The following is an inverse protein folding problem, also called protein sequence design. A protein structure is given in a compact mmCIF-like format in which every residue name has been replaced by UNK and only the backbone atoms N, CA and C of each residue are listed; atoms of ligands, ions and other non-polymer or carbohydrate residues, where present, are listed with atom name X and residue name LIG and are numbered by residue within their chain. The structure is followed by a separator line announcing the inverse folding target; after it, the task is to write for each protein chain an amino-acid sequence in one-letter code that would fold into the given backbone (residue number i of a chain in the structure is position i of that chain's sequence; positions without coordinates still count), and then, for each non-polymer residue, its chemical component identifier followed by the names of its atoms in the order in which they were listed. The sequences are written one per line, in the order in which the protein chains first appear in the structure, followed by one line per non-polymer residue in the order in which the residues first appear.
data_IF_439138586405
#
_entry.id   IF_439138586405
#
_cell.length_a   1.000
_cell.length_b   1.000
_cell.length_c   1.000
_cell.angle_alpha   90.00
_cell.angle_beta   90.00
_cell.angle_gamma   90.00
#
_symmetry.space_group_name_H-M   'P 1'
#
loop_
_entity.id
_entity.type
_entity.pdbx_description
1 polymer ?
#
# COMPACT_ATOMS: atom_id res chain seq x y z
N UNK A 1 -45.22 -23.94 7.68
CA UNK A 1 -44.64 -22.43 8.16
C UNK A 1 -43.44 -22.82 9.21
N UNK A 2 -42.17 -23.24 9.11
CA UNK A 2 -41.12 -23.63 9.68
C UNK A 2 -40.32 -22.37 10.23
N UNK A 3 -40.26 -22.39 11.34
CA UNK A 3 -39.38 -21.00 11.74
C UNK A 3 -38.52 -21.16 11.49
N UNK A 4 -37.13 -20.32 11.33
CA UNK A 4 -35.64 -20.77 11.12
C UNK A 4 -35.01 -20.42 12.69
N UNK A 5 -35.62 -20.47 13.46
CA UNK A 5 -35.19 -20.77 14.57
C UNK A 5 -34.95 -22.21 14.94
N UNK A 6 -35.31 -23.32 14.27
CA UNK A 6 -35.32 -24.48 14.73
C UNK A 6 -33.60 -25.18 14.45
N UNK A 7 -32.81 -24.23 13.80
CA UNK A 7 -31.95 -25.02 12.47
C UNK A 7 -30.50 -24.29 13.90
N UNK A 8 -30.56 -23.36 14.81
CA UNK A 8 -30.03 -22.88 15.43
C UNK A 8 -29.86 -23.40 16.86
N UNK A 9 -28.56 -24.68 17.27
CA UNK A 9 -28.14 -24.95 18.88
C UNK A 9 -28.62 -24.05 19.49
N UNK A 10 -29.47 -24.00 20.82
CA UNK A 10 -29.46 -23.14 21.84
C UNK A 10 -28.41 -23.09 22.98
N UNK A 11 -27.03 -24.09 21.98
CA UNK A 11 -25.47 -23.43 22.74
C UNK A 11 -24.86 -21.82 21.69
N UNK A 12 -25.62 -21.80 20.67
CA UNK A 12 -25.18 -20.54 19.39
C UNK A 12 -26.17 -19.62 20.02
N UNK A 13 -27.40 -19.64 20.30
CA UNK A 13 -27.80 -18.83 19.84
C UNK A 13 -27.34 -17.75 21.93
N UNK A 14 -26.92 -18.62 22.92
CA UNK A 14 -26.27 -18.64 23.90
C UNK A 14 -24.91 -17.72 23.76
N UNK A 15 -24.21 -18.30 22.93
CA UNK A 15 -22.53 -17.73 21.97
C UNK A 15 -23.24 -16.43 21.19
N UNK A 16 -23.98 -16.51 20.29
CA UNK A 16 -24.31 -14.90 20.26
C UNK A 16 -24.71 -13.78 21.10
N UNK A 17 -25.57 -14.30 21.51
CA UNK A 17 -25.77 -13.34 22.71
C UNK A 17 -24.94 -12.77 23.39
N UNK A 18 -24.13 -13.65 24.10
CA UNK A 18 -22.76 -13.28 25.07
C UNK A 18 -21.93 -12.15 24.43
N UNK A 19 -21.31 -12.81 23.10
CA UNK A 19 -20.28 -11.91 21.86
C UNK A 19 -21.35 -10.96 21.38
N UNK A 20 -22.44 -10.76 21.44
CA UNK A 20 -23.46 -9.71 20.82
C UNK A 20 -22.70 -8.42 22.18
N UNK A 21 -22.57 -8.78 23.27
CA UNK A 21 -22.73 -7.92 24.37
C UNK A 21 -21.16 -6.90 24.24
N UNK A 22 -19.81 -7.57 23.52
CA UNK A 22 -18.59 -7.28 23.44
C UNK A 22 -18.40 -6.74 21.96
N UNK A 23 -19.48 -7.02 20.86
CA UNK A 23 -19.44 -6.30 19.37
C UNK A 23 -18.93 -4.93 19.32
N UNK A 24 -19.05 -4.22 19.97
CA UNK A 24 -18.82 -2.77 19.72
C UNK A 24 -16.86 -2.62 19.94
N UNK A 25 -16.32 -4.10 21.06
CA UNK A 25 -14.84 -3.72 20.70
C UNK A 25 -14.25 -4.39 19.42
N UNK A 26 -14.99 -4.79 18.88
CA UNK A 26 -14.71 -5.40 17.61
C UNK A 26 -13.83 -4.86 16.45
N UNK A 27 -14.45 -3.29 16.49
CA UNK A 27 -13.64 -2.62 15.44
C UNK A 27 -11.93 -2.07 16.38
N UNK A 28 -11.94 -2.03 17.63
CA UNK A 28 -10.55 -1.75 18.45
C UNK A 28 -9.56 -2.88 18.18
N UNK A 29 -10.37 -4.44 18.48
CA UNK A 29 -9.68 -5.67 18.02
C UNK A 29 -9.34 -5.27 17.05
N UNK A 30 -9.94 -5.53 15.53
CA UNK A 30 -9.57 -5.19 14.00
C UNK A 30 -8.53 -4.19 13.88
N UNK A 31 -8.68 -3.50 14.26
CA UNK A 31 -7.83 -2.43 14.24
C UNK A 31 -6.15 -2.63 15.03
N UNK A 32 -6.41 -2.85 16.77
CA UNK A 32 -5.35 -3.60 17.03
C UNK A 32 -4.57 -4.54 16.68
N UNK A 33 -5.07 -5.81 15.87
CA UNK A 33 -4.81 -7.03 15.31
C UNK A 33 -4.31 -6.24 13.54
N UNK A 34 -4.61 -5.25 13.28
CA UNK A 34 -4.04 -4.34 12.32
C UNK A 34 -2.62 -4.10 12.53
N UNK A 35 -2.86 -2.94 13.62
CA UNK A 35 -1.19 -2.49 14.22
C UNK A 35 -0.36 -3.83 14.62
N UNK A 36 -0.81 -4.29 15.64
CA UNK A 36 -0.11 -5.88 15.46
C UNK A 36 0.41 -7.14 14.67
N UNK A 37 -0.36 -6.79 13.83
CA UNK A 37 0.29 -7.73 12.58
C UNK A 37 1.62 -6.47 11.65
N UNK A 38 1.28 -5.76 11.86
CA UNK A 38 2.22 -4.94 11.03
C UNK A 38 3.62 -4.92 12.02
N UNK A 39 3.35 -4.82 13.39
CA UNK A 39 4.37 -4.87 14.14
C UNK A 39 4.95 -6.62 14.23
N UNK A 40 4.53 -7.55 14.13
CA UNK A 40 4.54 -8.51 13.59
C UNK A 40 5.33 -8.75 12.19
N UNK A 41 4.90 -8.10 11.18
CA UNK A 41 5.29 -7.84 10.37
C UNK A 41 7.22 -7.55 9.67
N UNK A 42 7.63 -6.45 10.43
CA UNK A 42 8.33 -5.74 10.84
C UNK A 42 9.17 -6.27 11.37
N UNK A 43 9.11 -7.54 12.91
CA UNK A 43 10.14 -7.99 13.14
C UNK A 43 9.84 -9.19 13.19
N UNK A 44 9.47 -10.10 12.24
CA UNK A 44 9.77 -10.91 11.81
C UNK A 44 8.66 -11.70 10.55
N UNK A 45 9.33 -11.26 9.37
CA UNK A 45 8.60 -11.67 8.23
C UNK A 45 7.58 -12.90 7.77
N UNK A 46 7.82 -14.18 8.47
CA UNK A 46 7.16 -14.93 8.64
C UNK A 46 5.53 -15.29 9.46
N UNK A 47 5.74 -14.14 9.83
CA UNK A 47 4.47 -14.14 10.91
C UNK A 47 3.24 -13.43 10.07
N UNK A 48 3.86 -11.89 9.11
CA UNK A 48 3.21 -11.29 8.18
C UNK A 48 2.61 -12.48 7.01
N UNK A 49 3.60 -13.19 6.69
CA UNK A 49 3.21 -14.12 5.80
C UNK A 49 1.94 -15.13 6.33
N UNK A 50 2.09 -15.81 7.56
CA UNK A 50 0.78 -16.31 8.00
C UNK A 50 -0.40 -15.51 7.89
N UNK A 51 -0.28 -14.90 8.29
CA UNK A 51 -1.35 -13.48 8.49
C UNK A 51 -1.77 -13.10 7.38
N UNK A 52 -1.36 -12.85 6.23
CA UNK A 52 -1.44 -12.85 4.84
C UNK A 52 -1.87 -14.24 3.90
N UNK A 53 -1.58 -14.99 4.44
CA UNK A 53 -2.46 -16.64 4.09
C UNK A 53 -3.54 -16.81 4.80
N UNK A 54 -3.81 -16.37 6.02
CA UNK A 54 -5.18 -16.61 6.56
C UNK A 54 -6.28 -15.52 6.10
N UNK A 55 -6.12 -13.65 5.43
CA UNK A 55 -6.83 -13.28 4.67
C UNK A 55 -6.97 -13.96 3.42
N UNK A 56 -6.20 -14.56 2.49
CA UNK A 56 -6.42 -15.25 1.35
C UNK A 56 -7.18 -16.26 1.21
N UNK A 57 -7.11 -17.36 2.87
CA UNK A 57 -7.85 -18.24 2.84
C UNK A 57 -9.70 -17.66 3.36
N UNK A 58 -9.68 -16.46 4.08
CA UNK A 58 -10.72 -16.22 4.09
C UNK A 58 -11.75 -15.70 3.01
N UNK A 59 -10.38 -14.79 1.96
CA UNK A 59 -11.20 -14.42 0.95
C UNK A 59 -11.76 -15.66 0.19
N UNK A 60 -10.79 -17.06 0.04
CA UNK A 60 -11.26 -18.01 -0.69
C UNK A 60 -12.29 -18.43 -0.42
N UNK A 61 -12.34 -19.04 1.02
CA UNK A 61 -13.73 -19.36 1.45
C UNK A 61 -15.01 -18.48 0.87
N UNK A 62 -14.84 -17.40 0.94
CA UNK A 62 -15.89 -16.24 0.39
C UNK A 62 -16.32 -16.36 -0.50
N UNK A 63 -14.91 -16.75 -1.18
CA UNK A 63 -15.85 -16.76 -3.19
C UNK A 63 -16.22 -18.42 -3.36
N UNK A 64 -15.60 -19.40 -2.26
CA UNK A 64 -16.07 -20.75 -2.89
C UNK A 64 -17.70 -20.69 -2.15
N UNK A 65 -17.69 -20.01 -1.12
CA UNK A 65 -19.30 -19.81 -0.82
C UNK A 65 -20.41 -19.48 -1.23
N UNK A 66 -19.65 -18.30 -2.33
CA UNK A 66 -20.48 -18.14 -3.14
C UNK A 66 -20.78 -18.38 -4.92
N UNK A 67 -19.67 -19.04 -5.31
CA UNK A 67 -19.60 -20.15 -6.61
C UNK A 67 -20.69 -21.51 -5.84
N UNK A 68 -20.37 -21.85 -4.09
CA UNK A 68 -21.74 -22.94 -3.86
C UNK A 68 -23.13 -22.61 -3.83
N UNK A 69 -23.32 -21.81 -3.65
CA UNK A 69 -24.45 -20.61 -3.50
C UNK A 69 -24.98 -20.86 -4.91
N UNK A 70 -24.48 -19.99 -5.67
CA UNK A 70 -24.88 -19.91 -6.69
C UNK A 70 -24.82 -21.26 -8.01
N UNK A 71 -23.97 -22.43 -7.52
CA UNK A 71 -24.71 -23.97 -8.43
C UNK A 71 -25.55 -24.54 -7.97
N UNK A 72 -25.96 -24.32 -6.46
CA UNK A 72 -26.84 -25.33 -5.69
C UNK A 72 -28.40 -24.34 -5.43
N UNK A 73 -28.14 -23.09 -6.56
CA UNK A 73 -29.48 -22.03 -6.35
C UNK A 73 -30.91 -22.83 -6.57
N UNK A 74 -30.63 -23.92 -7.36
CA UNK A 74 -32.18 -24.61 -7.67
C UNK A 74 -32.70 -25.77 -6.52
N UNK A 75 -30.94 -26.20 -5.31
CA UNK A 75 -31.86 -26.85 -4.28
C UNK A 75 -31.94 -26.01 -3.11
N UNK A 76 -33.43 -26.03 -2.49
CA UNK A 76 -33.87 -25.80 -1.22
C UNK A 76 -33.20 -25.32 -0.57
N UNK A 77 -32.21 -25.88 -0.02
CA UNK A 77 -31.13 -26.33 1.48
C UNK A 77 -29.73 -25.42 1.56
N UNK A 78 -29.59 -24.79 0.64
CA UNK A 78 -27.98 -24.03 1.27
C UNK A 78 -27.78 -22.54 0.66
N UNK A 79 -29.03 -21.14 1.25
CA UNK A 79 -28.78 -20.12 1.09
C UNK A 79 -27.84 -19.21 2.38
N UNK A 80 -26.83 -18.90 2.72
CA UNK A 80 -26.83 -18.13 4.15
C UNK A 80 -28.02 -17.31 3.94
N UNK A 81 -28.49 -17.04 5.09
CA UNK A 81 -29.36 -15.23 5.24
C UNK A 81 -27.95 -14.47 4.83
N UNK A 82 -29.38 -13.69 3.95
CA UNK A 82 -28.60 -12.63 2.88
C UNK A 82 -27.82 -11.65 4.03
N UNK A 83 -28.37 -11.39 5.78
CA UNK A 83 -27.79 -10.59 6.46
C UNK A 83 -26.42 -10.91 6.89
N UNK A 84 -26.51 -12.58 7.06
CA UNK A 84 -25.01 -13.49 7.48
C UNK A 84 -24.15 -13.50 6.64
N UNK A 85 -24.49 -13.42 5.41
CA UNK A 85 -23.13 -13.34 3.92
C UNK A 85 -22.80 -11.37 4.28
N UNK A 86 -23.94 -11.17 4.64
CA UNK A 86 -23.04 -9.00 3.99
C UNK A 86 -22.24 -9.11 5.16
N UNK A 87 -22.76 -9.42 6.48
CA UNK A 87 -22.13 -9.93 8.09
C UNK A 87 -20.44 -10.20 7.77
N UNK A 88 -20.34 -11.55 7.15
CA UNK A 88 -18.96 -12.09 6.59
C UNK A 88 -18.37 -11.52 5.64
N UNK A 89 -19.17 -10.77 4.53
CA UNK A 89 -18.33 -9.69 4.08
C UNK A 89 -17.72 -8.93 4.49
N UNK A 90 -18.66 -8.01 5.63
CA UNK A 90 -17.87 -7.01 5.97
C UNK A 90 -16.41 -7.48 6.80
N UNK A 91 -16.93 -8.49 7.88
CA UNK A 91 -15.64 -8.88 8.50
C UNK A 91 -14.71 -8.98 7.32
N UNK A 92 -14.81 -9.83 6.62
CA UNK A 92 -13.37 -10.17 5.26
C UNK A 92 -13.27 -8.84 4.85
N UNK A 93 -14.11 -7.52 4.53
CA UNK A 93 -13.61 -6.39 4.09
C UNK A 93 -12.81 -5.60 5.51
N UNK A 94 -13.22 -5.88 6.44
CA UNK A 94 -12.47 -5.05 7.52
C UNK A 94 -11.18 -5.71 8.07
N UNK A 95 -11.29 -7.02 8.07
CA UNK A 95 -9.85 -7.55 8.10
C UNK A 95 -8.76 -7.03 7.12
N UNK A 96 -9.18 -7.19 6.27
CA UNK A 96 -8.05 -7.01 4.85
C UNK A 96 -8.00 -5.45 5.04
N UNK A 97 -8.97 -4.40 4.91
CA UNK A 97 -8.37 -3.18 5.10
C UNK A 97 -7.29 -2.59 6.55
N UNK A 98 -8.02 -3.54 7.69
CA UNK A 98 -7.05 -3.51 9.06
C UNK A 98 -5.49 -4.04 8.43
N UNK A 99 -5.63 -5.10 7.98
CA UNK A 99 -4.71 -5.32 7.20
C UNK A 99 -3.76 -4.60 6.28
N UNK A 100 -4.04 -4.29 5.35
CA UNK A 100 -3.61 -2.88 4.36
C UNK A 100 -3.10 -1.94 4.96
N UNK A 101 -3.89 -1.07 5.52
CA UNK A 101 -3.98 0.15 5.91
C UNK A 101 -2.33 0.35 6.60
N UNK A 102 -2.20 -0.51 7.44
CA UNK A 102 -0.66 0.05 7.95
C UNK A 102 0.63 0.06 6.83
N UNK A 103 0.42 -0.62 5.86
CA UNK A 103 1.14 -0.65 4.99
C UNK A 103 1.27 0.89 4.12
N UNK A 104 0.46 1.10 4.16
CA UNK A 104 0.19 2.43 2.93
C UNK A 104 -0.22 3.56 3.66
N UNK A 105 -0.40 3.48 5.20
CA UNK A 105 0.22 4.86 6.34
C UNK A 105 1.47 4.88 6.08
N UNK A 106 2.55 4.11 6.02
CA UNK A 106 3.92 4.58 5.80
C UNK A 106 4.36 4.44 5.11
N UNK A 107 3.93 3.78 3.80
CA UNK A 107 5.13 4.00 2.74
C UNK A 107 4.41 5.38 1.83
N UNK A 108 3.28 5.89 1.91
CA UNK A 108 2.40 6.99 1.47
C UNK A 108 3.55 8.60 1.90
N UNK A 109 3.97 9.01 0.62
CA UNK A 109 4.42 10.19 0.55
C UNK A 109 3.42 11.59 0.95
N UNK A 110 3.06 11.59 1.97
CA UNK A 110 2.31 12.43 2.45
C UNK A 110 1.70 14.25 1.61
N UNK A 111 2.90 14.09 0.80
CA UNK A 111 2.86 16.07 0.49
C UNK A 111 2.82 15.25 -1.07
N UNK A 112 2.00 14.34 -1.52
CA UNK A 112 1.98 13.87 -3.00
C UNK A 112 0.69 13.57 -3.00
N UNK A 113 0.01 12.97 -4.62
CA UNK A 113 -0.97 12.19 -4.42
C UNK A 113 -1.39 11.54 -3.80
N UNK A 114 -0.62 10.51 -3.49
CA UNK A 114 -0.49 9.08 -2.45
C UNK A 114 -1.37 9.37 -1.87
N UNK A 115 -1.64 10.46 -1.06
CA UNK A 115 -2.23 11.07 0.12
C UNK A 115 -3.93 10.73 0.22
N UNK A 116 -4.21 10.81 -1.40
CA UNK A 116 -6.01 10.71 -1.83
C UNK A 116 -6.06 9.57 -1.79
N UNK A 117 -4.91 8.14 -2.52
CA UNK A 117 -5.47 6.95 -2.29
C UNK A 117 -5.58 6.17 -0.64
N UNK A 118 -4.40 6.94 -0.06
CA UNK A 118 -4.90 6.63 1.27
C UNK A 118 -5.31 6.88 2.33
N UNK A 119 -6.03 8.04 1.80
CA UNK A 119 -7.26 8.32 2.46
C UNK A 119 -8.53 8.22 1.96
N UNK A 120 -8.54 7.48 0.97
CA UNK A 120 -9.57 6.69 0.32
C UNK A 120 -9.52 5.46 1.54
N UNK A 121 -8.26 4.84 1.22
CA UNK A 121 -8.62 3.64 2.28
C UNK A 121 -8.90 3.80 3.93
N UNK A 122 -8.48 4.53 4.17
CA UNK A 122 -8.94 5.31 5.59
C UNK A 122 -10.49 5.19 5.70
N UNK A 123 -11.10 6.08 4.88
CA UNK A 123 -12.41 6.28 4.60
C UNK A 123 -13.18 4.84 4.56
N UNK A 124 -12.95 3.82 3.96
CA UNK A 124 -13.59 2.74 3.56
C UNK A 124 -13.03 2.35 4.73
N UNK A 125 -11.88 1.82 5.61
CA UNK A 125 -11.81 1.15 6.76
C UNK A 125 -12.97 1.68 7.97
N UNK A 126 -12.85 3.31 8.37
CA UNK A 126 -14.39 4.13 8.67
C UNK A 126 -15.58 3.34 8.16
N UNK A 127 -16.09 3.17 7.34
CA UNK A 127 -17.22 2.68 6.67
C UNK A 127 -17.23 1.47 6.91
N UNK A 128 -16.47 0.34 7.24
CA UNK A 128 -16.48 -0.84 7.60
C UNK A 128 -17.04 -0.92 9.39
N UNK A 129 -16.43 -0.29 9.83
CA UNK A 129 -16.68 -0.41 11.46
C UNK A 129 -18.13 0.18 11.96
N UNK A 130 -18.28 1.30 10.53
CA UNK A 130 -19.69 1.77 11.17
C UNK A 130 -20.93 1.00 10.11
N UNK A 131 -21.15 0.34 11.37
CA UNK A 131 -22.51 -1.25 10.83
C UNK A 131 -23.50 -0.37 9.58
N UNK A 132 -24.27 0.91 10.38
CA UNK A 132 -25.22 1.81 9.37
C UNK A 132 -25.16 2.20 8.17
N UNK A 133 -23.80 2.33 8.33
CA UNK A 133 -23.04 2.98 6.78
C UNK A 133 -22.81 1.55 6.33
N UNK A 134 -22.30 0.70 6.42
CA UNK A 134 -21.91 -0.51 5.63
C UNK A 134 -22.85 -1.13 5.35
N UNK A 135 -23.79 -1.57 6.00
CA UNK A 135 -25.06 -2.23 5.79
C UNK A 135 -25.70 -1.23 5.04
N UNK A 136 -26.28 -0.12 5.31
CA UNK A 136 -26.94 1.04 4.08
C UNK A 136 -26.25 0.89 2.93
N UNK A 137 -24.89 1.31 2.50
CA UNK A 137 -24.14 0.99 1.43
C UNK A 137 -24.72 -0.48 0.30
N UNK A 138 -24.70 -1.81 1.09
CA UNK A 138 -25.00 -2.94 1.07
C UNK A 138 -26.59 -3.49 0.51
N UNK A 139 -27.11 -2.72 1.13
CA UNK A 139 -28.64 -2.96 0.81
C UNK A 139 -29.23 -1.85 -0.35
N UNK A 140 -29.07 -0.56 -0.11
CA UNK A 140 -29.98 0.77 -0.92
C UNK A 140 -28.81 0.75 -1.99
N UNK A 141 -27.37 0.65 -2.15
CA UNK A 141 -26.60 1.61 -3.20
C UNK A 141 -25.26 -0.04 -3.58
N UNK A 142 -26.10 -1.12 -4.53
CA UNK A 142 -25.94 -2.12 -4.60
C UNK A 142 -24.31 -2.04 -5.89
N UNK A 143 -24.24 -0.95 -6.41
CA UNK A 143 -23.09 -0.59 -6.90
C UNK A 143 -22.01 -0.22 -6.38
N UNK A 144 -21.75 0.41 -5.12
CA UNK A 144 -21.24 1.35 -4.23
C UNK A 144 -20.43 -0.25 -3.44
N UNK A 145 -21.56 -0.83 -3.14
CA UNK A 145 -20.79 -1.93 -2.07
C UNK A 145 -19.82 -3.18 -3.13
N UNK A 146 -20.06 -3.37 -4.48
CA UNK A 146 -19.11 -3.90 -5.46
C UNK A 146 -18.17 -3.45 -5.49
N UNK A 147 -17.81 -2.07 -5.79
CA UNK A 147 -16.84 -0.87 -5.95
C UNK A 147 -15.65 -1.27 -4.89
N UNK A 148 -16.66 -1.21 -3.41
CA UNK A 148 -15.81 -1.23 -2.00
C UNK A 148 -15.51 -2.08 -2.05
N UNK A 149 -15.94 -3.70 -2.58
CA UNK A 149 -15.35 -5.38 -2.63
C UNK A 149 -14.19 -4.94 -3.69
N UNK A 150 -14.41 -4.60 -4.67
CA UNK A 150 -13.69 -4.51 -6.12
C UNK A 150 -12.30 -3.47 -5.39
N UNK A 151 -12.09 -2.20 -4.40
CA UNK A 151 -11.49 -1.86 -4.15
C UNK A 151 -10.34 -2.89 -2.63
N UNK A 152 -11.22 -3.43 -2.02
CA UNK A 152 -10.18 -4.37 -1.08
C UNK A 152 -9.72 -5.46 -1.77
N UNK A 153 -10.39 -5.60 -2.97
CA UNK A 153 -9.36 -6.68 -3.81
C UNK A 153 -7.79 -5.85 -4.52
N UNK A 154 -8.29 -4.74 -4.90
CA UNK A 154 -7.53 -4.40 -5.30
C UNK A 154 -6.19 -3.99 -3.76
N UNK A 155 -6.58 -3.29 -3.05
CA UNK A 155 -5.38 -2.47 -2.20
C UNK A 155 -4.89 -4.53 -1.69
N UNK A 156 -5.72 -5.12 -1.41
CA UNK A 156 -4.76 -6.83 -0.71
C UNK A 156 -3.90 -7.11 -1.91
N UNK A 157 -4.36 -6.83 -3.16
CA UNK A 157 -2.98 -7.95 -4.21
C UNK A 157 -2.27 -6.93 -4.28
N UNK A 158 -2.00 -5.41 -3.97
CA UNK A 158 -0.95 -4.25 -3.56
C UNK A 158 0.05 -4.91 -2.54
N UNK A 159 -0.53 -5.56 -1.49
CA UNK A 159 0.15 -5.85 -0.42
C UNK A 159 0.84 -7.17 -0.75
N UNK A 160 -0.25 -8.34 -0.77
CA UNK A 160 -0.12 -9.68 -1.38
C UNK A 160 1.15 -9.98 -1.87
N UNK A 161 0.89 -9.31 -3.40
CA UNK A 161 1.67 -9.56 -4.34
C UNK A 161 3.17 -9.33 -4.36
N UNK A 162 3.91 -8.51 -3.64
CA UNK A 162 5.16 -8.34 -3.24
C UNK A 162 5.55 -9.41 -2.01
N UNK A 163 4.51 -9.47 -0.94
CA UNK A 163 4.71 -9.79 0.41
C UNK A 163 5.30 -11.48 0.71
N UNK A 164 4.05 -12.36 -1.12
CA UNK A 164 4.44 -13.35 -0.83
C UNK A 164 4.66 -13.99 -1.86
N UNK A 165 4.09 -13.24 -3.27
CA UNK A 165 4.76 -13.80 -4.55
C UNK A 165 5.64 -13.56 -4.97
N UNK A 166 6.58 -12.52 -4.46
CA UNK A 166 7.67 -12.23 -5.49
C UNK A 166 7.84 -11.02 -6.45
N UNK A 167 6.46 -10.38 -6.37
CA UNK A 167 6.23 -9.66 -7.84
C UNK A 167 6.35 -8.13 -7.22
N UNK A 168 7.10 -7.41 -7.94
CA UNK A 168 7.60 -6.14 -8.60
C UNK A 168 5.86 -5.42 -7.89
N UNK A 169 6.49 -4.20 -7.66
CA UNK A 169 5.31 -3.11 -7.35
C UNK A 169 4.22 -2.93 -8.11
N UNK A 170 5.32 -3.18 -9.44
CA UNK A 170 4.58 -2.66 -10.86
C UNK A 170 3.60 -3.59 -11.05
N UNK A 171 4.50 -4.78 -11.30
CA UNK A 171 3.72 -5.61 -11.83
C UNK A 171 1.88 -6.04 -10.57
N UNK A 172 2.71 -6.04 -9.33
CA UNK A 172 1.22 -5.98 -8.31
C UNK A 172 0.29 -5.16 -9.00
N UNK A 173 0.33 -3.88 -9.20
CA UNK A 173 -0.17 -3.20 -9.44
C UNK A 173 -0.95 -3.27 -10.87
N UNK A 174 -0.32 -3.70 -11.53
CA UNK A 174 -0.53 -4.58 -12.94
C UNK A 174 -1.89 -5.41 -12.69
N UNK A 175 -1.30 -6.18 -12.48
CA UNK A 175 -2.31 -7.54 -12.02
C UNK A 175 -3.42 -7.24 -11.46
N UNK A 176 -3.60 -6.20 -9.82
CA UNK A 176 -4.62 -4.89 -9.44
C UNK A 176 -5.49 -4.65 -10.48
N UNK A 177 -4.53 -4.03 -11.21
CA UNK A 177 -5.36 -2.82 -12.76
C UNK A 177 -6.70 -4.13 -13.36
N UNK A 178 -5.88 -4.65 -13.24
CA UNK A 178 -7.14 -6.14 -14.39
C UNK A 178 -7.67 -6.44 -13.44
N UNK A 179 -7.70 -7.14 -12.32
CA UNK A 179 -8.55 -7.94 -11.11
C UNK A 179 -9.73 -6.81 -10.81
N UNK A 180 -9.52 -5.49 -10.93
CA UNK A 180 -10.41 -4.75 -10.22
C UNK A 180 -11.71 -4.69 -10.82
N UNK A 181 -11.77 -4.19 -12.23
CA UNK A 181 -12.78 -4.29 -13.22
C UNK A 181 -13.72 -5.13 -13.48
N UNK A 182 -12.60 -6.79 -13.12
CA UNK A 182 -13.34 -8.24 -12.92
C UNK A 182 -13.96 -8.28 -11.81
N UNK A 183 -13.67 -7.55 -10.69
CA UNK A 183 -14.78 -8.26 -9.52
C UNK A 183 -15.46 -6.90 -9.18
N UNK A 184 -14.97 -5.67 -10.03
CA UNK A 184 -16.43 -5.29 -10.01
C UNK A 184 -17.36 -5.36 -10.92
N UNK A 185 -17.36 -6.10 -12.27
CA UNK A 185 -18.63 -6.61 -13.13
C UNK A 185 -19.30 -6.77 -12.28
N UNK A 186 -20.24 -7.05 -11.34
CA UNK A 186 -21.57 -7.02 -11.02
C UNK A 186 -22.05 -5.23 -10.51
N UNK A 187 -20.72 -4.23 -10.33
CA UNK A 187 -21.04 -2.78 -10.21
C UNK A 187 -21.36 -2.52 -11.43
N UNK A 188 -20.18 -2.89 -12.76
CA UNK A 188 -20.54 -2.39 -13.79
C UNK A 188 -21.83 -2.77 -14.61
N UNK A 189 -22.08 -3.86 -14.40
CA UNK A 189 -23.94 -4.68 -15.03
C UNK A 189 -24.40 -3.92 -14.23
N UNK A 190 -24.51 -3.60 -13.43
CA UNK A 190 -25.86 -3.14 -12.36
C UNK A 190 -26.23 -1.38 -12.79
N UNK A 191 -24.93 -1.09 -13.26
CA UNK A 191 -25.01 0.76 -13.85
C UNK A 191 -25.56 0.87 -15.45
N UNK A 192 -25.05 -0.47 -16.30
CA UNK A 192 -24.64 -0.47 -17.40
C UNK A 192 -25.77 -0.97 -18.01
N UNK A 193 -26.64 -1.83 -17.07
CA UNK A 193 -27.88 -3.10 -17.33
C UNK A 193 -28.01 -3.10 -19.10
N UNK A 194 -26.90 -3.82 -19.30
CA UNK A 194 -26.90 -4.19 -21.00
C UNK A 194 -27.73 -5.60 -20.93
N UNK A 195 -28.32 -4.68 -22.03
CA UNK A 195 -29.77 -5.40 -22.79
C UNK A 195 -29.71 -5.73 -24.19
N UNK A 196 -28.38 -4.48 -25.01
CA UNK A 196 -28.40 -5.06 -26.32
C UNK A 196 -26.77 -4.55 -26.44
N UNK A 197 -26.45 -5.88 -27.73
CA UNK A 197 -24.90 -5.72 -28.28
C UNK A 197 -23.77 -4.71 -27.78
N UNK A 198 -24.42 -3.30 -28.16
CA UNK A 198 -23.68 -1.75 -27.86
C UNK A 198 -23.63 -1.60 -26.47
N UNK A 199 -24.08 -2.07 -25.22
CA UNK A 199 -24.02 -2.03 -23.75
C UNK A 199 -22.85 -3.03 -23.37
N UNK A 200 -22.93 -4.53 -23.71
CA UNK A 200 -21.81 -5.06 -23.84
C UNK A 200 -20.64 -4.65 -24.09
N UNK A 201 -20.43 -4.27 -25.64
CA UNK A 201 -19.23 -3.26 -25.85
C UNK A 201 -18.73 -2.06 -25.30
N UNK A 202 -19.70 -1.44 -24.68
CA UNK A 202 -19.28 -0.17 -23.50
C UNK A 202 -18.95 -0.65 -21.87
N UNK A 203 -19.49 -2.02 -21.71
CA UNK A 203 -18.94 -2.40 -20.71
C UNK A 203 -17.73 -2.90 -20.44
N UNK A 204 -17.03 -3.51 -21.95
CA UNK A 204 -15.83 -3.97 -22.00
C UNK A 204 -15.02 -2.60 -22.03
N UNK A 205 -15.21 -1.62 -22.87
CA UNK A 205 -14.57 -0.48 -22.97
C UNK A 205 -14.27 0.33 -21.59
N UNK A 206 -15.14 0.30 -20.94
CA UNK A 206 -15.47 0.92 -18.91
C UNK A 206 -14.43 0.24 -18.63
N UNK A 207 -14.11 -1.44 -18.58
CA UNK A 207 -13.65 -2.01 -17.60
C UNK A 207 -12.27 -1.59 -17.98
N UNK A 208 -11.54 -1.51 -19.52
CA UNK A 208 -10.52 -1.13 -20.08
C UNK A 208 -10.31 0.02 -19.79
N UNK A 209 -11.26 1.18 -19.54
CA UNK A 209 -11.19 2.29 -19.31
C UNK A 209 -10.79 2.76 -17.97
N UNK A 210 -11.39 1.25 -16.74
CA UNK A 210 -11.03 1.46 -15.62
C UNK A 210 -9.28 1.03 -15.24
N UNK A 211 -9.29 0.20 -15.71
CA UNK A 211 -8.18 -0.72 -15.52
C UNK A 211 -6.72 0.35 -16.04
N UNK A 212 -6.92 1.35 -17.32
CA UNK A 212 -5.78 1.93 -18.08
C UNK A 212 -5.66 3.83 -17.19
N UNK A 213 -7.28 3.63 -16.63
CA UNK A 213 -7.27 4.55 -15.61
C UNK A 213 -6.56 4.64 -14.06
N UNK A 214 -6.69 3.13 -13.25
CA UNK A 214 -6.00 2.77 -12.31
C UNK A 214 -4.60 2.73 -12.85
N UNK A 215 -3.91 1.82 -14.05
CA UNK A 215 -2.53 2.17 -14.40
C UNK A 215 -2.06 3.87 -14.33
N UNK A 216 -2.54 5.05 -15.02
CA UNK A 216 -2.54 6.26 -15.27
C UNK A 216 -2.58 6.56 -13.52
N UNK A 217 -3.49 6.46 -12.90
CA UNK A 217 -2.97 7.06 -11.32
C UNK A 217 -2.35 6.42 -10.65
N UNK A 218 -1.14 5.54 -10.86
CA UNK A 218 -0.24 4.38 -10.31
C UNK A 218 0.57 5.36 -9.33
N UNK A 219 1.22 6.79 -9.89
CA UNK A 219 1.37 7.55 -9.21
C UNK A 219 0.69 7.86 -7.73
N UNK A 220 -0.50 8.26 -7.72
CA UNK A 220 -0.90 7.97 -6.86
C UNK A 220 -1.26 7.52 -5.63
N UNK A 221 -0.88 6.10 -6.15
CA UNK A 221 -0.95 4.56 -5.12
C UNK A 221 0.89 4.75 -4.61
N UNK A 222 0.63 4.55 -2.98
CA UNK A 222 1.85 4.32 -2.47
C UNK A 222 2.63 2.54 -2.88
N UNK A 223 3.66 2.42 -2.91
CA UNK A 223 4.49 1.09 -2.97
C UNK A 223 4.17 0.17 -1.22
N UNK A 224 3.36 -0.38 -1.27
CA UNK A 224 2.71 -1.01 -0.01
C UNK A 224 3.65 -1.62 0.54
N UNK A 225 4.88 -2.22 0.23
CA UNK A 225 6.05 -3.12 1.01
C UNK A 225 7.26 -2.71 0.68
N UNK A 226 7.38 -0.84 -0.10
CA UNK A 226 8.46 -0.91 0.18
C UNK A 226 8.57 0.54 0.66
N UNK A 227 9.72 1.26 1.71
CA UNK A 227 10.08 2.08 1.99
C UNK A 227 10.93 2.29 2.25
N UNK A 228 12.00 3.81 2.77
CA UNK A 228 13.24 4.27 3.03
C UNK A 228 12.99 3.80 4.91
N UNK A 229 14.19 2.96 5.10
CA UNK A 229 14.74 3.00 6.38
C UNK A 229 15.71 3.93 6.46
N UNK A 230 16.95 4.33 5.53
CA UNK A 230 17.33 5.70 5.88
C UNK A 230 18.23 6.38 4.35
N UNK A 231 17.91 7.30 4.68
CA UNK A 231 18.93 8.17 3.76
C UNK A 231 19.91 8.81 3.99
N UNK A 232 20.61 9.44 3.14
CA UNK A 232 22.17 10.46 3.99
C UNK A 232 23.01 11.39 2.63
N UNK A 233 23.06 12.62 2.91
CA UNK A 233 23.78 13.05 1.67
C UNK A 233 25.43 13.10 1.99
N UNK A 234 26.08 13.06 1.00
CA UNK A 234 27.40 13.00 1.71
C UNK A 234 28.42 13.79 0.22
N UNK A 235 29.53 13.91 0.77
CA UNK A 235 30.65 14.53 -0.18
C UNK A 235 31.18 12.79 -1.28
N UNK A 236 31.19 11.89 -0.19
CA UNK A 236 31.61 10.83 -1.02
C UNK A 236 31.08 9.41 -0.29
N UNK A 237 31.57 8.44 -0.90
CA UNK A 237 30.99 7.44 -0.81
C UNK A 237 32.44 6.27 -0.76
N UNK A 238 31.81 4.79 0.07
CA UNK A 238 32.52 4.16 0.58
C UNK A 238 32.09 2.50 -0.55
N UNK A 239 32.35 2.40 -1.89
CA UNK A 239 31.31 1.63 -2.65
C UNK A 239 31.82 -0.35 -1.91
N UNK A 240 33.21 -0.50 -1.08
CA UNK A 240 33.26 -1.80 -0.60
C UNK A 240 32.59 -1.96 0.55
N UNK A 241 32.19 -0.66 1.66
CA UNK A 241 31.33 -0.72 3.12
C UNK A 241 29.83 -0.41 2.71
N UNK A 242 29.23 0.18 1.50
CA UNK A 242 28.21 0.42 1.17
C UNK A 242 27.59 1.55 1.98
N UNK A 243 28.45 2.44 2.00
CA UNK A 243 28.57 3.91 3.53
C UNK A 243 28.62 5.23 2.58
N UNK A 244 27.99 6.14 3.07
CA UNK A 244 28.10 7.38 3.11
C UNK A 244 29.28 7.66 3.85
N UNK A 245 30.40 8.55 3.50
CA UNK A 245 31.60 9.36 4.06
C UNK A 245 31.62 11.08 3.86
N UNK A 246 32.50 11.04 4.97
CA UNK A 246 33.26 12.39 4.68
C UNK A 246 31.98 13.63 5.07
N UNK A 247 32.69 14.73 5.42
CA UNK A 247 31.22 16.19 5.38
C UNK A 247 31.64 17.37 4.60
N UNK A 248 30.87 17.98 4.34
CA UNK A 248 31.19 18.95 4.34
C UNK A 248 29.86 20.24 4.19
N UNK A 249 29.69 21.82 3.45
CA UNK A 249 28.82 22.40 3.83
C UNK A 249 27.83 22.51 2.23
N UNK A 250 26.84 22.63 2.47
CA UNK A 250 26.09 22.37 1.11
C UNK A 250 25.91 23.99 0.17
N UNK A 251 27.12 23.76 -0.01
CA UNK A 251 27.57 25.86 -0.76
C UNK A 251 27.39 25.19 -2.50
N UNK A 252 27.22 26.04 -3.35
CA UNK A 252 28.08 26.16 -4.51
C UNK A 252 29.53 25.18 -4.98
N UNK A 253 30.07 26.20 -4.23
CA UNK A 253 31.49 25.55 -4.62
C UNK A 253 31.97 24.50 -4.02
N UNK A 254 31.26 23.73 -2.91
CA UNK A 254 31.66 22.48 -2.36
C UNK A 254 30.85 21.42 -3.50
N UNK A 255 29.49 21.97 -3.70
CA UNK A 255 29.17 20.87 -4.86
C UNK A 255 29.32 21.02 -6.28
N UNK A 256 30.10 22.25 -6.88
CA UNK A 256 30.64 21.47 -8.25
C UNK A 256 32.08 21.47 -8.07
N UNK A 257 33.11 21.25 -7.30
CA UNK A 257 34.16 20.81 -6.78
C UNK A 257 33.96 19.26 -6.09
N UNK A 258 33.16 18.93 -5.67
CA UNK A 258 33.34 17.43 -5.23
C UNK A 258 31.61 16.58 -5.65
N UNK A 259 30.78 17.04 -6.06
CA UNK A 259 29.40 16.95 -6.54
C UNK A 259 29.12 16.26 -4.51
N UNK A 260 27.32 15.52 -5.32
CA UNK A 260 26.93 15.09 -3.86
C UNK A 260 26.11 13.46 -4.40
N UNK A 261 26.58 12.81 -3.30
CA UNK A 261 25.92 11.17 -3.10
C UNK A 261 24.65 11.47 -2.42
N UNK A 262 23.60 11.33 -3.31
CA UNK A 262 21.64 10.90 -2.43
C UNK A 262 22.14 9.58 -1.93
N UNK A 263 22.44 8.75 -0.78
CA UNK A 263 22.17 7.32 -0.34
C UNK A 263 20.94 6.71 0.36
N UNK A 264 20.35 5.76 0.38
CA UNK A 264 18.94 5.13 0.57
C UNK A 264 19.46 3.83 0.94
N UNK A 265 18.57 3.54 1.59
CA UNK A 265 18.57 2.15 2.53
C UNK A 265 17.10 2.41 2.22
N UNK A 266 16.81 0.97 1.35
CA UNK A 266 15.38 0.36 1.08
C UNK A 266 15.07 -1.05 1.58
N UNK A 267 14.35 -0.72 2.36
CA UNK A 267 13.47 -2.24 2.80
C UNK A 267 12.41 -2.70 1.74
N UNK A 268 12.74 -3.93 1.13
CA UNK A 268 12.28 -4.75 0.52
C UNK A 268 12.21 -6.38 0.98
N UNK A 269 10.71 -7.03 1.46
CA UNK A 269 10.43 -7.71 1.54
C UNK A 269 10.89 -9.02 0.96
N UNK A 270 11.69 -10.42 1.09
CA UNK A 270 11.72 -11.79 0.34
C UNK A 270 12.48 -11.06 -0.23
N UNK A 271 13.77 -10.65 -0.47
CA UNK A 271 14.66 -9.62 -1.01
C UNK A 271 14.37 -9.48 -2.55
N UNK A 272 13.06 -9.10 -2.95
CA UNK A 272 12.36 -8.22 -3.76
C UNK A 272 13.50 -7.63 -4.84
N UNK A 273 13.52 -7.97 -5.68
CA UNK A 273 14.12 -6.88 -7.00
C UNK A 273 13.56 -5.93 -7.61
N UNK A 274 13.47 -4.88 -7.02
CA UNK A 274 12.50 -3.92 -7.50
C UNK A 274 13.87 -2.49 -7.91
N UNK A 275 13.73 -2.06 -9.91
CA UNK A 275 14.60 -1.23 -9.92
C UNK A 275 13.57 0.00 -9.37
N UNK A 276 14.82 1.15 -9.18
CA UNK A 276 14.36 2.45 -8.15
C UNK A 276 15.51 3.37 -8.74
N UNK A 277 15.27 4.58 -9.08
CA UNK A 277 15.75 5.70 -9.35
C UNK A 277 15.71 6.81 -8.78
N UNK A 278 16.82 7.52 -8.56
CA UNK A 278 17.38 8.85 -8.10
C UNK A 278 16.81 9.98 -8.75
N UNK A 279 15.45 10.56 -8.86
CA UNK A 279 15.34 11.49 -9.51
C UNK A 279 15.44 12.85 -8.85
N UNK A 280 16.97 13.68 -9.12
CA UNK A 280 16.80 15.22 -9.27
C UNK A 280 16.11 15.95 -9.38
N UNK A 281 15.82 17.15 -8.69
CA UNK A 281 14.98 18.21 -8.86
C UNK A 281 15.90 19.10 -8.45
N UNK A 282 15.24 20.86 -9.20
CA UNK A 282 15.99 21.97 -8.50
C UNK A 282 15.04 22.83 -8.39
N UNK A 283 14.81 23.72 -7.50
CA UNK A 283 13.33 24.37 -8.02
C UNK A 283 12.01 23.84 -8.36
N UNK A 284 12.22 22.45 -8.51
CA UNK A 284 10.60 21.74 -8.25
C UNK A 284 10.68 20.99 -10.10
N UNK A 285 11.99 21.35 -10.77
CA UNK A 285 12.41 21.01 -12.16
C UNK A 285 13.05 19.34 -11.95
N UNK A 286 12.79 18.79 -12.67
CA UNK A 286 13.73 17.43 -12.91
C UNK A 286 15.20 17.94 -13.61
N UNK A 287 16.05 17.76 -13.00
CA UNK A 287 17.23 17.94 -13.63
C UNK A 287 17.81 16.78 -13.90
N UNK A 288 17.79 15.81 -13.62
CA UNK A 288 18.85 14.28 -13.56
C UNK A 288 17.74 12.99 -13.25
N UNK A 289 18.07 12.07 -13.27
CA UNK A 289 17.24 10.91 -13.21
C UNK A 289 17.98 9.70 -13.78
N UNK A 290 18.86 8.88 -12.17
CA UNK A 290 19.74 7.97 -11.98
C UNK A 290 19.42 6.94 -11.76
N UNK A 291 19.05 6.03 -12.85
CA UNK A 291 19.05 4.47 -12.51
C UNK A 291 19.70 3.71 -11.36
N UNK A 292 19.47 2.76 -10.67
CA UNK A 292 20.13 2.16 -9.60
C UNK A 292 19.72 0.76 -9.56
N UNK A 293 20.37 0.30 -10.13
CA UNK A 293 20.47 -1.64 -10.40
C UNK A 293 21.04 -1.45 -9.26
N UNK A 294 19.74 -2.41 -8.49
CA UNK A 294 20.25 -2.90 -7.16
C UNK A 294 20.70 -4.28 -7.10
N UNK A 295 22.33 -4.31 -6.64
CA UNK A 295 23.05 -5.47 -6.29
C UNK A 295 23.34 -5.87 -4.67
N UNK A 296 22.63 -6.94 -4.14
CA UNK A 296 22.76 -7.44 -3.28
C UNK A 296 22.07 -6.76 -1.79
N UNK A 297 21.50 -7.39 -1.32
CA UNK A 297 21.09 -6.76 -0.09
C UNK A 297 20.62 -8.29 1.22
N UNK A 298 20.82 -7.88 2.57
CA UNK A 298 19.96 -9.13 3.44
C UNK A 298 19.09 -9.12 2.83
N UNK A 299 18.07 -10.83 3.28
CA UNK A 299 16.85 -11.06 3.36
C UNK A 299 15.67 -9.93 3.57
N UNK A 300 15.43 -8.37 4.00
CA UNK A 300 15.20 -7.73 4.12
C UNK A 300 15.13 -6.33 3.54
N UNK A 301 16.37 -6.41 2.42
CA UNK A 301 16.49 -4.85 1.83
C UNK A 301 17.86 -4.56 1.44
N UNK A 302 17.85 -3.33 0.59
CA UNK A 302 18.78 -3.26 0.04
C UNK A 302 19.25 -1.90 0.28
N UNK A 303 20.75 -1.44 -0.57
CA UNK A 303 21.32 -0.28 -0.35
C UNK A 303 21.52 0.17 -1.83
N UNK A 304 20.77 2.03 -2.12
CA UNK A 304 21.38 2.25 -3.25
C UNK A 304 21.64 3.92 -3.37
N UNK A 305 22.92 4.12 -4.05
CA UNK A 305 22.88 5.66 -4.51
C UNK A 305 23.18 6.24 -5.45
N UNK A 306 23.28 7.44 -6.06
CA UNK A 306 23.42 8.25 -6.96
C UNK A 306 24.51 9.27 -6.45
N UNK A 307 25.05 9.35 -7.50
CA UNK A 307 26.17 10.90 -7.05
C UNK A 307 25.73 11.41 -8.30
N UNK A 308 25.69 12.51 -8.09
CA UNK A 308 25.33 13.95 -8.59
C UNK A 308 26.82 15.01 -8.74
N UNK A 309 27.27 15.00 -9.73
CA UNK A 309 28.11 15.82 -10.09
C UNK A 309 28.30 17.13 -11.05
N UNK A 310 27.12 17.20 -11.88
CA UNK A 310 26.82 18.53 -12.58
C UNK A 310 25.86 19.30 -12.00
N UNK A 311 26.11 20.16 -11.04
CA UNK A 311 25.01 20.76 -10.46
C UNK A 311 24.65 22.13 -11.46
N UNK A 312 25.46 22.21 -12.23
CA UNK A 312 25.07 23.72 -13.33
C UNK A 312 25.61 25.00 -13.08
N UNK A 313 25.22 26.03 -13.54
CA UNK A 313 25.48 27.24 -13.50
C UNK A 313 24.89 28.02 -12.07
N UNK A 314 23.41 27.70 -11.98
CA UNK A 314 22.37 28.23 -10.76
C UNK A 314 22.34 27.16 -10.03
N UNK A 315 23.05 26.79 -8.73
CA UNK A 315 23.09 25.79 -7.98
C UNK A 315 22.67 26.37 -7.21
N UNK A 316 21.98 27.34 -6.43
CA UNK A 316 21.64 28.41 -4.75
C UNK A 316 19.62 27.39 -5.11
N UNK A 317 19.49 27.66 -3.76
CA UNK A 317 18.44 27.24 -3.66
C UNK A 317 17.65 25.68 -4.10
N UNK A 318 16.52 25.40 -3.72
CA UNK A 318 15.92 24.13 -3.22
C UNK A 318 15.97 23.11 -4.04
N UNK A 319 16.35 21.71 -3.60
CA UNK A 319 17.24 21.17 -4.49
C UNK A 319 16.14 19.57 -3.50
N UNK A 320 16.06 18.50 -4.57
CA UNK A 320 15.26 17.40 -3.90
C UNK A 320 15.54 16.17 -4.84
N UNK A 321 15.55 15.22 -3.85
CA UNK A 321 15.87 14.05 -4.67
C UNK A 321 14.77 12.48 -4.46
N UNK A 322 13.58 12.70 -5.31
CA UNK A 322 12.58 11.57 -5.28
C UNK A 322 13.31 10.12 -5.43
N UNK A 323 13.00 8.93 -4.82
CA UNK A 323 13.04 7.63 -4.75
C UNK A 323 11.73 7.16 -5.18
N UNK A 324 12.11 6.96 -6.71
CA UNK A 324 10.77 6.30 -7.33
C UNK A 324 11.10 4.97 -7.90
N UNK A 325 10.20 4.04 -8.19
CA UNK A 325 10.26 2.75 -8.38
C UNK A 325 10.15 2.89 -9.98
N UNK A 326 10.15 2.08 -11.35
CA UNK A 326 10.05 2.26 -12.60
C UNK A 326 8.66 2.20 -12.55
N UNK A 327 7.57 1.74 -11.91
CA UNK A 327 6.12 2.25 -12.04
C UNK A 327 6.05 3.85 -11.58
N UNK A 328 6.65 4.46 -11.36
CA UNK A 328 6.81 6.05 -11.06
C UNK A 328 6.24 6.08 -9.86
N UNK A 329 6.18 5.00 -8.54
CA UNK A 329 5.46 5.15 -7.31
C UNK A 329 6.64 5.90 -6.43
N UNK A 330 6.09 6.56 -5.69
CA UNK A 330 7.35 7.24 -4.90
C UNK A 330 7.61 6.69 -3.68
N UNK A 331 8.84 6.47 -3.18
CA UNK A 331 8.90 5.70 -2.10
C UNK A 331 9.43 6.79 -0.47
N UNK A 332 9.88 7.93 -1.31
CA UNK A 332 10.24 8.78 -0.02
C UNK A 332 10.72 9.98 -1.41
N UNK A 333 11.18 11.02 -0.10
CA UNK A 333 11.94 12.11 -0.69
C UNK A 333 13.33 13.05 0.18
N UNK A 334 14.39 13.18 -0.65
CA UNK A 334 15.53 13.68 0.46
C UNK A 334 15.46 15.19 0.20
N UNK A 335 15.00 16.11 0.60
CA UNK A 335 15.42 17.36 0.63
C UNK A 335 16.52 18.66 1.49
N UNK A 336 16.85 19.22 0.52
CA UNK A 336 18.34 19.77 0.84
C UNK A 336 18.13 21.27 0.30
N UNK A 337 18.23 22.23 0.63
CA UNK A 337 18.93 23.54 0.39
C UNK A 337 20.02 24.43 0.43
N UNK A 338 20.66 24.76 -0.85
CA UNK A 338 21.88 25.25 -1.09
C UNK A 338 22.06 26.85 -0.91
N UNK A 339 23.39 27.01 -0.30
CA UNK A 339 23.50 28.76 0.56
C UNK A 339 24.68 29.02 0.51
N UNK A 340 24.75 29.65 -0.42
CA UNK A 340 26.43 30.40 -0.58
C UNK A 340 27.10 30.95 0.54
N UNK A 341 26.45 31.23 1.98
CA UNK A 341 26.85 31.73 2.76
C UNK A 341 26.94 30.39 3.87
N UNK A 342 28.48 30.31 4.36
CA UNK A 342 28.74 29.22 4.55
C UNK A 342 28.27 29.44 5.86
N UNK A 343 28.15 30.28 6.92
CA UNK A 343 27.21 30.45 8.47
C UNK A 343 26.05 29.90 7.96
N UNK A 344 25.22 29.74 7.23
CA UNK A 344 23.69 29.49 7.16
C UNK A 344 23.86 28.06 6.45
N UNK A 345 24.83 27.54 5.69
CA UNK A 345 24.80 26.55 5.17
C UNK A 345 24.90 24.94 5.83
N UNK A 346 23.87 24.33 5.40
CA UNK A 346 23.82 22.65 6.10
C UNK A 346 24.78 21.91 6.25
N UNK A 347 25.41 21.09 7.06
CA UNK A 347 26.49 20.65 6.43
C UNK A 347 25.59 18.96 6.55
N UNK A 348 26.58 18.68 5.47
CA UNK A 348 26.21 17.20 5.19
C UNK A 348 27.33 16.21 5.54
N UNK A 349 27.38 15.05 6.46
CA UNK A 349 28.28 13.90 6.81
C UNK A 349 28.25 12.81 6.84
N UNK A 350 27.39 12.54 6.10
CA UNK A 350 26.80 11.20 5.77
C UNK A 350 25.98 10.63 7.15
N UNK A 351 25.37 10.93 7.61
CA UNK A 351 24.64 10.77 9.17
C UNK A 351 23.46 10.23 8.31
N UNK A 352 23.01 9.51 8.74
CA UNK A 352 21.99 8.12 7.92
C UNK A 352 20.94 8.96 8.99
N UNK A 353 20.18 9.76 8.20
CA UNK A 353 18.77 10.30 8.58
C UNK A 353 18.12 9.04 8.66
N UNK A 354 17.08 8.65 9.30
CA UNK A 354 15.68 7.56 9.79
C UNK A 354 14.81 8.37 9.23
N UNK A 355 13.75 8.38 8.42
CA UNK A 355 12.52 8.71 7.92
C UNK A 355 11.73 9.32 8.88
N UNK A 356 11.38 10.31 9.43
CA UNK A 356 10.45 10.49 10.66
C UNK A 356 8.84 9.67 9.98
N UNK A 357 8.72 8.64 9.82
CA UNK A 357 7.58 8.11 10.40
C UNK A 357 7.20 7.87 11.68
N UNK A 358 6.28 6.48 12.10
CA UNK A 358 5.80 6.12 13.26
C UNK A 358 7.11 5.43 13.93
N UNK A 359 8.31 6.26 14.11
CA UNK A 359 9.04 5.98 14.81
C UNK A 359 9.51 6.34 16.23
N UNK A 360 8.48 6.51 16.92
CA UNK A 360 7.95 6.55 18.42
C UNK A 360 7.81 4.60 18.73
N UNK A 361 7.48 3.91 17.80
CA UNK A 361 7.48 2.79 18.16
C UNK A 361 8.73 1.90 17.84
N UNK A 362 9.88 2.61 17.43
CA UNK A 362 11.16 1.79 17.06
C UNK A 362 11.72 2.39 18.13
N UNK A 363 12.05 3.10 19.20
CA UNK A 363 12.66 3.56 20.02
C UNK A 363 13.79 2.55 20.87
N UNK A 364 13.19 1.01 20.61
CA UNK A 364 14.30 0.20 21.12
C UNK A 364 14.70 -0.67 20.54
N UNK A 365 16.21 0.15 19.65
CA UNK A 365 16.93 -0.88 19.25
C UNK A 365 18.36 -0.06 20.16
N UNK A 366 18.78 -0.51 20.82
CA UNK A 366 20.07 -0.07 21.42
C UNK A 366 20.39 -2.09 22.31
N UNK A 367 21.38 -2.20 21.62
CA UNK A 367 22.40 -3.25 21.74
C UNK A 367 22.21 -4.52 20.61
#
# INVERSE_FOLDING_TARGET
MNSVSDLVPARLERLYHWLRRYYWLWPLISFGSGIFSFFLISRQQSLGVWLALALMLTWLLLSLESLWSWWHRHREHSSLPRLLATFCAQLTHQETLFFCLPFFLITTVWDSGQAIFTGLLVICAIISIVDPLYFGIAEKRRWLYFSYHALCVFAVLLVVGPLLLRLSTGTSLLMAAIAFPLVALPSLISILRPDRALRWVALVILAVGISGGAWALRTFIPPATLWIDASALSPSFDAAAREPRGSMMLTSDNLRARGLYAFTAVHAPLGLNEHIRHVWRHEGNVVDEIDLTIQGGRDQGYRAWSRKQHFGTDVEGDWQVDVVTDAGQRLGVIRFEVIDDVDQARKVDGHLERTPGIGWLRRHQKD
#
